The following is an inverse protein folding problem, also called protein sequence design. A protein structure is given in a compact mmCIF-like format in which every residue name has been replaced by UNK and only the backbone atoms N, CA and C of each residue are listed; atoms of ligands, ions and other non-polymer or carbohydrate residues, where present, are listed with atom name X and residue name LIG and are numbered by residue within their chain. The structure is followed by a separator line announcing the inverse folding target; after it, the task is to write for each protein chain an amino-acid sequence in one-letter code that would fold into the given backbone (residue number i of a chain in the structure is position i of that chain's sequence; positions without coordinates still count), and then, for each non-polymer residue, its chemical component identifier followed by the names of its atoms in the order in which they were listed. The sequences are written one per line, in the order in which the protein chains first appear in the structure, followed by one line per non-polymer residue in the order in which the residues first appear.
data_IF_322997201474
#
_entry.id   IF_322997201474
#
_cell.length_a   1.000
_cell.length_b   1.000
_cell.length_c   1.000
_cell.angle_alpha   90.00
_cell.angle_beta   90.00
_cell.angle_gamma   90.00
#
_symmetry.space_group_name_H-M   'P 1'
#
loop_
_entity.id
_entity.type
_entity.pdbx_description
1 polymer ?
#
# COMPACT_ATOMS: atom_id res chain seq x y z
N UNK A 1 50.10 -54.86 50.94
CA UNK A 1 49.74 -53.05 51.06
C UNK A 1 50.66 -52.30 52.48
N UNK A 2 51.10 -51.89 52.32
CA UNK A 2 52.35 -51.25 53.12
C UNK A 2 51.99 -49.96 53.98
N UNK A 3 51.75 -50.13 55.40
CA UNK A 3 51.10 -49.41 55.66
C UNK A 3 51.21 -47.45 55.52
N UNK A 4 52.16 -46.82 54.82
CA UNK A 4 52.58 -45.66 54.44
C UNK A 4 50.94 -45.80 52.71
N UNK A 5 51.30 -46.90 51.89
CA UNK A 5 50.01 -47.30 51.31
C UNK A 5 48.20 -46.96 52.03
N UNK A 6 48.33 -47.40 53.07
CA UNK A 6 46.80 -47.53 53.76
C UNK A 6 46.79 -46.28 54.05
N UNK A 7 47.87 -45.34 54.67
CA UNK A 7 47.69 -44.29 55.07
C UNK A 7 47.00 -43.15 54.15
N UNK A 8 47.87 -43.29 53.00
CA UNK A 8 47.68 -42.78 51.34
C UNK A 8 45.91 -42.41 50.63
N UNK A 9 45.86 -43.90 50.81
CA UNK A 9 44.37 -44.35 50.41
C UNK A 9 43.05 -43.84 51.59
N UNK A 10 43.59 -43.83 52.69
CA UNK A 10 42.49 -43.11 53.54
C UNK A 10 42.19 -41.84 53.57
N UNK A 11 43.77 -40.88 53.24
CA UNK A 11 43.63 -39.70 53.58
C UNK A 11 43.12 -39.08 51.66
N UNK A 12 43.06 -39.89 50.41
CA UNK A 12 42.62 -39.43 49.48
C UNK A 12 41.44 -40.07 49.23
N UNK A 13 40.63 -41.00 50.04
CA UNK A 13 39.13 -41.41 50.10
C UNK A 13 38.63 -40.83 51.36
N UNK A 14 38.79 -39.89 51.90
CA UNK A 14 38.44 -38.58 53.09
C UNK A 14 38.15 -37.37 52.31
N UNK A 15 39.58 -37.27 51.31
CA UNK A 15 39.15 -35.79 50.20
C UNK A 15 38.27 -36.00 49.50
N UNK A 16 37.80 -37.03 48.27
CA UNK A 16 36.68 -37.45 47.58
C UNK A 16 35.67 -37.57 48.37
N UNK A 17 35.35 -37.98 49.38
CA UNK A 17 33.90 -37.54 50.47
C UNK A 17 34.05 -36.51 50.73
N UNK A 18 34.81 -35.74 51.25
CA UNK A 18 34.25 -33.83 51.42
C UNK A 18 34.01 -33.74 49.69
N UNK A 19 34.44 -33.67 48.82
CA UNK A 19 34.42 -33.04 47.23
C UNK A 19 32.54 -33.57 47.13
N UNK A 20 32.17 -35.43 47.19
CA UNK A 20 31.41 -35.57 47.42
C UNK A 20 30.32 -34.51 47.79
N UNK A 21 30.33 -34.80 49.51
CA UNK A 21 29.57 -33.72 50.27
C UNK A 21 29.37 -32.30 49.83
N UNK A 22 30.52 -31.56 49.61
CA UNK A 22 30.14 -30.27 49.37
C UNK A 22 29.93 -29.95 47.69
N UNK A 23 29.80 -30.96 46.87
CA UNK A 23 28.72 -31.39 45.63
C UNK A 23 27.71 -31.51 45.99
N UNK A 24 26.71 -32.06 46.86
CA UNK A 24 25.30 -32.07 47.40
C UNK A 24 24.88 -31.05 47.86
N UNK A 25 25.85 -30.53 48.64
CA UNK A 25 25.37 -29.33 49.21
C UNK A 25 25.05 -28.15 48.51
N UNK A 26 25.95 -27.98 47.39
CA UNK A 26 26.27 -26.77 46.61
C UNK A 26 24.64 -27.31 45.50
N UNK A 27 24.84 -28.56 45.05
CA UNK A 27 23.32 -29.01 44.33
C UNK A 27 21.81 -28.94 45.12
N UNK A 28 21.97 -28.80 46.21
CA UNK A 28 20.63 -28.85 47.19
C UNK A 28 20.74 -27.32 47.12
N UNK A 29 21.64 -26.41 47.55
CA UNK A 29 21.72 -24.56 47.52
C UNK A 29 20.88 -24.31 46.01
N UNK A 30 21.46 -25.09 45.17
CA UNK A 30 21.07 -24.40 43.62
C UNK A 30 19.59 -24.73 43.44
N UNK A 31 19.15 -26.01 44.11
CA UNK A 31 17.80 -26.21 43.88
C UNK A 31 16.86 -25.68 45.01
N UNK A 32 17.13 -25.12 46.01
CA UNK A 32 16.39 -24.24 46.88
C UNK A 32 16.46 -22.59 46.44
N UNK A 33 17.66 -22.34 45.59
CA UNK A 33 17.41 -20.91 45.32
C UNK A 33 16.58 -20.96 43.74
N UNK A 34 16.66 -22.48 43.19
CA UNK A 34 16.41 -22.13 41.57
C UNK A 34 14.40 -22.32 42.03
N UNK A 35 14.43 -23.25 43.42
CA UNK A 35 12.39 -23.25 43.37
C UNK A 35 12.36 -22.21 44.26
N UNK A 36 12.61 -20.86 44.53
CA UNK A 36 12.69 -19.63 44.93
C UNK A 36 12.77 -18.86 43.74
N UNK A 37 13.34 -19.14 42.73
CA UNK A 37 12.93 -18.05 41.63
C UNK A 37 11.90 -18.73 40.73
N UNK A 38 10.47 -18.09 41.16
CA UNK A 38 9.16 -17.77 40.35
C UNK A 38 9.45 -17.47 38.98
N UNK A 39 9.63 -18.26 38.06
CA UNK A 39 10.09 -17.56 36.70
C UNK A 39 9.14 -16.49 36.26
N UNK A 40 9.43 -15.47 35.33
CA UNK A 40 9.06 -14.17 35.15
C UNK A 40 7.64 -13.88 35.90
N UNK A 41 8.12 -12.86 36.33
CA UNK A 41 6.75 -12.88 37.51
C UNK A 41 6.15 -11.26 36.60
N UNK A 42 6.15 -10.97 35.83
CA UNK A 42 6.22 -9.58 35.06
C UNK A 42 4.51 -10.07 34.73
N UNK A 43 3.60 -9.16 35.30
CA UNK A 43 2.33 -8.96 35.02
C UNK A 43 1.83 -9.06 33.89
N UNK A 44 0.55 -9.50 32.89
CA UNK A 44 0.49 -9.54 31.86
C UNK A 44 0.26 -7.45 31.26
N UNK A 45 0.15 -6.68 32.25
CA UNK A 45 0.42 -5.54 32.06
C UNK A 45 2.02 -5.33 31.68
N UNK A 46 2.93 -5.90 32.37
CA UNK A 46 4.15 -5.60 32.17
C UNK A 46 4.65 -6.13 30.70
N UNK A 47 4.04 -7.25 30.64
CA UNK A 47 4.64 -8.47 28.85
C UNK A 47 4.02 -7.42 28.28
N UNK A 48 2.82 -6.90 28.17
CA UNK A 48 2.14 -6.37 27.19
C UNK A 48 2.96 -4.88 26.77
N UNK A 49 3.74 -4.17 28.12
CA UNK A 49 4.78 -2.90 27.91
C UNK A 49 5.68 -3.57 27.40
N UNK A 50 6.58 -4.71 27.40
CA UNK A 50 7.87 -5.09 26.92
C UNK A 50 7.43 -5.37 25.35
N UNK A 51 6.33 -5.65 25.26
CA UNK A 51 5.80 -6.21 23.23
C UNK A 51 5.53 -4.81 22.61
N UNK A 52 4.76 -4.25 23.51
CA UNK A 52 4.80 -2.51 22.86
C UNK A 52 6.43 -1.63 22.74
N UNK A 53 7.09 -2.37 23.54
CA UNK A 53 8.59 -1.44 23.17
C UNK A 53 9.69 -2.07 22.45
N UNK A 54 9.12 -3.77 21.71
CA UNK A 54 9.44 -4.18 20.69
C UNK A 54 9.24 -4.39 19.76
N UNK A 55 7.17 -3.86 19.47
CA UNK A 55 6.72 -3.51 18.42
C UNK A 55 7.68 -3.04 17.35
N UNK A 56 7.63 -2.71 15.79
CA UNK A 56 8.79 -2.59 14.95
C UNK A 56 7.81 -0.99 14.78
N UNK A 57 8.71 0.01 14.73
CA UNK A 57 8.26 1.29 14.33
C UNK A 57 7.70 1.66 13.28
N UNK A 58 8.05 0.71 12.12
CA UNK A 58 7.25 0.67 10.91
C UNK A 58 7.40 -0.98 10.41
N UNK A 59 6.61 -1.56 9.83
CA UNK A 59 6.30 -2.39 8.78
C UNK A 59 7.98 -2.58 7.93
N UNK A 60 8.12 -3.68 8.63
CA UNK A 60 9.63 -3.94 7.25
C UNK A 60 8.83 -5.01 5.93
N UNK A 61 8.95 -4.36 5.31
CA UNK A 61 7.72 -5.01 3.43
C UNK A 61 9.20 -5.38 3.22
N UNK A 62 9.82 -7.14 3.79
CA UNK A 62 10.63 -7.84 2.97
C UNK A 62 9.49 -9.40 2.62
N UNK A 63 10.33 -9.94 1.57
CA UNK A 63 9.50 -11.42 1.04
C UNK A 63 7.74 -11.23 0.59
N UNK A 64 7.44 -12.24 0.67
CA UNK A 64 5.72 -12.06 0.20
C UNK A 64 5.05 -11.32 1.12
N UNK A 65 4.70 -10.84 2.79
CA UNK A 65 4.25 -10.28 2.72
C UNK A 65 4.98 -8.26 2.17
N UNK A 66 5.42 -8.17 1.99
CA UNK A 66 6.29 -7.34 1.15
C UNK A 66 5.56 -6.82 -0.10
N UNK A 67 5.45 -7.71 -0.90
CA UNK A 67 4.35 -7.46 -2.09
C UNK A 67 2.80 -7.49 -1.86
N UNK A 68 2.98 -8.21 -1.05
CA UNK A 68 0.79 -7.86 -0.75
C UNK A 68 0.78 -6.52 -0.03
N UNK A 69 1.37 -6.00 0.66
CA UNK A 69 1.38 -4.53 1.00
C UNK A 69 1.44 -3.40 -0.16
N UNK A 70 2.91 -4.02 -0.88
CA UNK A 70 2.79 -3.47 -1.97
C UNK A 70 1.44 -2.99 -3.21
N UNK A 71 0.99 -4.32 -3.15
CA UNK A 71 -0.45 -4.67 -3.95
C UNK A 71 -1.29 -3.88 -3.70
N UNK A 72 -1.63 -3.82 -1.89
CA UNK A 72 -2.45 -3.45 -1.56
C UNK A 72 -2.39 -1.38 -1.39
N UNK A 73 -0.86 -1.09 -1.45
CA UNK A 73 -1.07 0.24 -1.76
C UNK A 73 -1.32 0.70 -2.70
N UNK A 74 -0.65 -0.13 -3.90
CA UNK A 74 -1.18 0.30 -5.31
C UNK A 74 -2.63 0.49 -5.52
N UNK A 75 -3.48 -1.03 -5.20
CA UNK A 75 -4.91 -0.94 -5.18
C UNK A 75 -5.60 0.30 -4.44
N UNK A 76 -4.95 0.64 -3.15
CA UNK A 76 -5.39 1.73 -2.49
C UNK A 76 -5.15 3.26 -3.29
N UNK A 77 -4.13 3.33 -3.83
CA UNK A 77 -3.88 4.55 -4.81
C UNK A 77 -4.78 4.56 -6.18
N UNK A 78 -5.36 3.37 -6.86
CA UNK A 78 -6.24 3.59 -7.97
C UNK A 78 -7.25 3.21 -7.39
N UNK A 79 -7.48 3.58 -5.88
CA UNK A 79 -8.85 3.53 -5.47
C UNK A 79 -8.91 4.92 -4.74
N UNK A 80 -8.33 5.34 -4.64
CA UNK A 80 -8.36 7.00 -3.77
C UNK A 80 -8.23 7.93 -5.37
N UNK A 81 -7.46 6.92 -7.13
CA UNK A 81 -7.38 8.20 -8.16
C UNK A 81 -9.26 7.75 -8.56
N UNK A 82 -9.85 6.76 -8.26
CA UNK A 82 -11.27 6.79 -8.72
C UNK A 82 -12.03 7.53 -8.01
N UNK A 83 -11.98 7.86 -6.61
CA UNK A 83 -12.78 8.29 -5.43
C UNK A 83 -12.99 9.89 -5.92
N UNK A 84 -12.36 10.29 -6.52
CA UNK A 84 -12.15 12.02 -6.95
C UNK A 84 -12.48 11.90 -8.37
N UNK A 85 -13.41 10.83 -8.84
CA UNK A 85 -14.65 11.04 -10.86
C UNK A 85 -15.02 12.22 -10.52
N UNK A 86 -14.86 13.16 -11.56
CA UNK A 86 -15.82 14.05 -11.66
C UNK A 86 -17.11 13.78 -11.56
N UNK A 87 -18.14 14.78 -11.14
CA UNK A 87 -19.93 14.26 -11.68
C UNK A 87 -20.21 13.25 -11.30
N UNK A 88 -19.56 12.72 -9.96
CA UNK A 88 -20.32 11.28 -9.15
C UNK A 88 -19.87 10.17 -10.02
N UNK A 89 -19.26 10.20 -10.78
CA UNK A 89 -18.31 9.09 -11.92
C UNK A 89 -19.77 8.72 -13.00
N UNK A 90 -20.88 9.76 -13.44
CA UNK A 90 -21.56 9.62 -14.11
C UNK A 90 -21.25 9.36 -15.24
N UNK A 91 -21.38 8.08 -16.28
CA UNK A 91 -21.21 8.08 -17.55
C UNK A 91 -22.15 9.15 -18.37
N UNK A 92 -23.24 9.52 -18.00
CA UNK A 92 -24.28 10.35 -19.06
C UNK A 92 -23.10 11.64 -19.77
N UNK A 93 -22.99 11.39 -20.89
CA UNK A 93 -21.98 12.76 -21.91
C UNK A 93 -22.99 13.44 -21.98
N UNK A 94 -24.30 13.63 -21.62
CA UNK A 94 -24.82 14.80 -21.97
C UNK A 94 -24.73 15.34 -20.57
N UNK A 95 -24.63 15.40 -19.64
CA UNK A 95 -24.31 15.90 -18.07
C UNK A 95 -22.83 16.56 -18.05
N UNK A 96 -21.92 15.34 -18.85
CA UNK A 96 -20.73 16.48 -18.78
C UNK A 96 -20.15 17.14 -19.72
N UNK A 97 -20.72 16.86 -20.78
CA UNK A 97 -21.13 18.03 -21.88
C UNK A 97 -21.65 19.38 -21.92
N UNK A 98 -22.33 19.34 -20.99
CA UNK A 98 -23.67 20.75 -20.95
C UNK A 98 -22.73 21.02 -19.37
N UNK A 99 -22.24 20.66 -18.38
CA UNK A 99 -21.15 21.04 -17.39
C UNK A 99 -20.09 21.71 -17.51
N UNK A 100 -19.08 20.96 -18.31
CA UNK A 100 -18.24 21.10 -19.45
C UNK A 100 -17.69 22.01 -20.49
N UNK A 101 -18.05 20.82 -21.80
CA UNK A 101 -17.70 20.77 -23.28
C UNK A 101 -18.18 22.39 -23.67
N UNK A 102 -19.76 22.17 -23.53
CA UNK A 102 -20.16 23.04 -24.31
C UNK A 102 -19.73 24.47 -24.09
N UNK A 103 -18.84 25.40 -23.07
CA UNK A 103 -18.90 26.42 -23.40
C UNK A 103 -18.16 26.39 -24.33
N UNK A 104 -17.39 25.74 -24.76
CA UNK A 104 -15.88 25.74 -26.21
C UNK A 104 -17.34 25.33 -27.28
N UNK A 105 -17.81 23.98 -27.60
CA UNK A 105 -18.38 24.02 -27.97
C UNK A 105 -19.44 24.28 -28.73
N UNK A 106 -20.38 24.73 -28.36
CA UNK A 106 -21.48 25.73 -28.84
C UNK A 106 -20.91 26.70 -29.26
N UNK A 107 -19.98 27.81 -28.92
CA UNK A 107 -19.89 29.08 -29.22
C UNK A 107 -18.52 29.08 -30.06
N UNK A 108 -17.83 27.91 -30.08
CA UNK A 108 -16.09 28.26 -30.80
C UNK A 108 -15.41 28.47 -30.07
N UNK A 109 -15.49 28.54 -28.84
CA UNK A 109 -14.33 29.73 -27.87
C UNK A 109 -12.78 28.86 -28.36
N UNK A 110 -11.68 29.57 -27.78
CA UNK A 110 -10.39 28.79 -28.51
C UNK A 110 -10.22 28.02 -29.92
N UNK A 111 -11.26 28.18 -30.57
CA UNK A 111 -11.08 27.91 -32.06
C UNK A 111 -11.91 25.91 -31.93
N UNK A 112 -12.76 26.20 -30.92
CA UNK A 112 -13.32 24.54 -31.04
C UNK A 112 -14.37 24.56 -32.04
N UNK A 113 -14.53 23.19 -32.45
CA UNK A 113 -15.16 22.99 -33.27
C UNK A 113 -16.52 23.02 -32.91
N UNK A 114 -17.37 23.89 -33.31
CA UNK A 114 -18.68 24.02 -32.87
C UNK A 114 -19.71 22.67 -33.73
N UNK A 115 -20.86 22.02 -32.70
CA UNK A 115 -21.77 21.18 -32.88
C UNK A 115 -22.45 21.33 -34.19
N UNK A 116 -21.89 21.69 -35.53
CA UNK A 116 -22.34 21.75 -36.72
C UNK A 116 -21.31 20.58 -37.43
N UNK A 117 -22.46 19.62 -38.60
CA UNK A 117 -21.56 18.86 -39.58
C UNK A 117 -20.47 19.34 -40.20
N UNK A 118 -20.90 20.69 -40.70
CA UNK A 118 -19.07 21.24 -41.65
C UNK A 118 -18.09 21.69 -40.69
N UNK A 119 -18.17 21.53 -38.89
CA UNK A 119 -17.05 21.43 -38.34
C UNK A 119 -16.57 20.15 -37.67
N UNK A 120 -17.48 18.77 -38.24
CA UNK A 120 -16.89 17.77 -37.77
C UNK A 120 -16.90 16.62 -38.97
N UNK A 121 -17.00 17.41 -40.12
CA UNK A 121 -17.19 15.95 -41.01
C UNK A 121 -15.29 15.73 -40.94
N UNK A 122 -14.63 16.18 -41.18
CA UNK A 122 -12.79 15.81 -41.80
C UNK A 122 -12.40 15.21 -39.90
N UNK A 123 -13.02 15.28 -39.25
CA UNK A 123 -12.71 14.86 -37.63
C UNK A 123 -13.11 13.32 -38.24
N UNK A 124 -14.38 13.43 -37.91
CA UNK A 124 -15.10 12.02 -38.05
C UNK A 124 -14.62 10.89 -39.13
N UNK A 125 -13.96 11.75 -39.87
CA UNK A 125 -12.70 10.39 -40.84
C UNK A 125 -11.74 10.16 -40.12
N UNK A 126 -11.26 10.69 -39.39
CA UNK A 126 -9.83 10.24 -38.14
C UNK A 126 -10.70 8.65 -37.11
N UNK A 127 -11.69 8.55 -37.16
CA UNK A 127 -12.52 7.75 -35.96
C UNK A 127 -12.36 7.99 -34.87
N UNK A 128 -13.46 7.78 -34.03
CA UNK A 128 -14.13 8.01 -32.85
C UNK A 128 -12.53 7.73 -31.98
N UNK A 129 -12.10 6.85 -31.85
CA UNK A 129 -10.70 6.71 -30.92
C UNK A 129 -9.82 7.74 -30.74
N UNK A 130 -9.46 7.85 -32.00
CA UNK A 130 -8.88 8.79 -32.43
C UNK A 130 -8.80 10.33 -31.82
N UNK A 131 -10.58 10.53 -31.80
CA UNK A 131 -10.84 11.77 -31.63
C UNK A 131 -10.97 12.01 -29.61
N UNK A 132 -11.03 10.44 -29.45
CA UNK A 132 -11.44 10.27 -27.78
C UNK A 132 -10.11 10.13 -27.44
N UNK A 133 -8.81 10.21 -27.79
CA UNK A 133 -7.28 9.85 -27.49
C UNK A 133 -6.86 11.44 -27.53
N UNK A 134 -7.09 12.81 -28.53
CA UNK A 134 -6.86 13.16 -28.60
C UNK A 134 -7.90 14.65 -27.15
N UNK A 135 -8.93 13.76 -27.04
CA UNK A 135 -9.75 14.28 -25.88
C UNK A 135 -9.32 14.45 -24.14
N UNK A 136 -8.51 13.41 -24.37
CA UNK A 136 -7.99 12.66 -22.85
C UNK A 136 -6.54 13.14 -23.18
N UNK A 137 -5.72 13.62 -23.46
CA UNK A 137 -4.48 13.89 -23.89
C UNK A 137 -4.58 15.59 -24.29
N UNK A 138 -5.44 15.95 -24.64
CA UNK A 138 -5.29 17.30 -25.11
C UNK A 138 -4.94 17.46 -26.51
N UNK A 139 -5.14 17.97 -27.50
CA UNK A 139 -4.31 18.58 -29.07
C UNK A 139 -4.66 20.05 -29.15
N UNK A 140 -3.45 20.08 -29.74
CA UNK A 140 -3.30 21.49 -30.45
C UNK A 140 -3.18 21.03 -31.69
N UNK A 141 -4.43 21.89 -32.31
CA UNK A 141 -4.49 21.73 -34.00
C UNK A 141 -4.36 23.34 -34.68
N UNK A 142 -4.38 23.26 -35.77
CA UNK A 142 -4.34 24.76 -36.78
C UNK A 142 -5.69 25.71 -36.33
N UNK A 143 -6.41 24.95 -35.87
CA UNK A 143 -7.38 26.15 -35.50
C UNK A 143 -7.76 26.32 -34.28
N UNK A 144 -7.35 25.79 -32.69
CA UNK A 144 -7.16 25.94 -31.45
C UNK A 144 -6.29 24.57 -30.85
N UNK A 145 -6.81 25.01 -29.48
CA UNK A 145 -6.39 23.79 -28.08
C UNK A 145 -7.39 23.23 -27.92
N UNK A 146 -7.72 22.19 -27.83
CA UNK A 146 -8.41 21.23 -26.51
C UNK A 146 -7.29 20.94 -25.47
N UNK A 147 -7.57 21.45 -24.21
CA UNK A 147 -6.54 21.39 -23.37
C UNK A 147 -7.21 19.43 -22.68
N UNK A 148 -6.09 18.99 -22.83
CA UNK A 148 -6.71 17.52 -21.42
C UNK A 148 -7.57 17.39 -20.67
N UNK A 149 -8.00 16.22 -21.08
CA UNK A 149 -9.72 15.93 -20.80
C UNK A 149 -10.54 17.21 -20.80
N UNK A 150 -10.36 17.79 -21.61
CA UNK A 150 -11.46 19.23 -21.44
C UNK A 150 -11.39 20.51 -20.30
N UNK A 151 -9.77 20.56 -20.43
CA UNK A 151 -9.77 21.24 -18.97
C UNK A 151 -9.97 20.55 -17.46
N UNK A 152 -10.65 19.46 -17.14
CA UNK A 152 -10.92 18.45 -16.14
C UNK A 152 -10.06 17.60 -15.83
N UNK A 153 -9.32 17.59 -15.11
CA UNK A 153 -8.36 16.24 -14.52
C UNK A 153 -8.93 15.28 -13.75
N UNK A 154 -10.14 15.61 -13.46
CA UNK A 154 -10.75 14.61 -12.73
C UNK A 154 -11.73 13.93 -13.21
N UNK A 155 -12.04 14.43 -14.62
CA UNK A 155 -12.84 13.11 -15.52
C UNK A 155 -12.20 11.97 -16.23
N UNK A 156 -12.82 10.83 -15.49
CA UNK A 156 -12.38 9.35 -15.91
C UNK A 156 -11.91 9.40 -17.55
N UNK A 157 -11.42 8.71 -18.16
CA UNK A 157 -10.98 8.06 -19.29
C UNK A 157 -12.47 7.35 -20.41
N UNK A 158 -13.32 7.16 -19.52
CA UNK A 158 -14.51 6.48 -19.63
C UNK A 158 -15.80 7.45 -20.14
N UNK A 159 -15.50 8.60 -18.96
CA UNK A 159 -16.25 9.66 -18.96
C UNK A 159 -16.27 10.83 -20.14
N UNK A 160 -14.96 10.99 -20.57
CA UNK A 160 -14.60 11.31 -21.89
C UNK A 160 -15.00 10.72 -22.70
N UNK A 161 -14.94 9.69 -23.06
CA UNK A 161 -15.18 8.65 -24.30
C UNK A 161 -16.53 9.15 -24.48
N UNK A 162 -17.38 8.57 -23.33
CA UNK A 162 -18.72 8.81 -23.52
C UNK A 162 -19.30 10.24 -23.63
N UNK A 163 -18.56 11.22 -23.29
CA UNK A 163 -19.19 12.65 -23.85
C UNK A 163 -18.85 12.91 -25.52
N UNK A 164 -17.37 12.64 -25.73
CA UNK A 164 -16.86 12.53 -27.21
C UNK A 164 -17.85 11.49 -28.28
N UNK A 165 -18.48 10.36 -27.85
CA UNK A 165 -19.68 9.71 -28.46
C UNK A 165 -20.83 10.51 -28.45
N UNK A 166 -21.44 10.98 -27.13
CA UNK A 166 -22.34 11.73 -27.18
C UNK A 166 -22.41 12.60 -28.38
N UNK A 167 -21.80 13.14 -28.42
CA UNK A 167 -21.04 15.00 -29.33
C UNK A 167 -21.18 14.50 -30.56
N UNK A 168 -20.97 13.64 -31.09
CA UNK A 168 -20.66 12.91 -32.49
C UNK A 168 -22.57 12.32 -32.85
N UNK A 169 -22.99 11.96 -31.73
CA UNK A 169 -24.57 11.44 -32.23
C UNK A 169 -25.44 12.59 -31.93
N UNK A 170 -24.68 13.42 -31.51
CA UNK A 170 -25.90 15.08 -31.52
C UNK A 170 -25.05 16.46 -32.25
N UNK A 171 -24.41 16.00 -33.08
CA UNK A 171 -24.32 17.08 -34.11
C UNK A 171 -25.07 17.56 -34.95
N UNK A 172 -25.79 19.03 -35.01
CA UNK A 172 -26.36 19.38 -35.65
C UNK A 172 -26.16 19.53 -37.69
#
# INVERSE_FOLDING_TARGET
MNNTDLTFLKKFASLIAGFVVLSLVLITVAFSVHGRHKGDTRTPEQLAAVQARIAPVSGVYAGASGQMAQAAAEAAAAAAAQAQVAYGGTLDGSVIYGNLCKTCHDTGAGGAPTMTRAAWSDRIAKGTDTLVQHAIDGFQGNTGIMPPRGGNPSLSDDQVRASVEWMLENIN
#
